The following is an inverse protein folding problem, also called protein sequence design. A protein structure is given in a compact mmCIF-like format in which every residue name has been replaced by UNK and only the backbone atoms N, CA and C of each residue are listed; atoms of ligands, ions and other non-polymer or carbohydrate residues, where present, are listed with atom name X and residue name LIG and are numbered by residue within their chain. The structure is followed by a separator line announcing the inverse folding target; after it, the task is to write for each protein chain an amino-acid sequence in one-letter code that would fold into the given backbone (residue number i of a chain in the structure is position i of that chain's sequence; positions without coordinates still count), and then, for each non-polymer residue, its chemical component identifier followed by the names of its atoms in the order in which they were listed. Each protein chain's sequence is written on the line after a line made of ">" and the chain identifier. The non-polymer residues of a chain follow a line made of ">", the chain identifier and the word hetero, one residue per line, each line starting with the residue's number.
data_IF_396722324289
#
_entry.id   IF_396722324289
#
_cell.length_a   1.000
_cell.length_b   1.000
_cell.length_c   1.000
_cell.angle_alpha   90.00
_cell.angle_beta   90.00
_cell.angle_gamma   90.00
#
_symmetry.space_group_name_H-M   'P 1'
#
loop_
_entity.id
_entity.type
_entity.pdbx_description
1 polymer ?
#
# COMPACT_ATOMS: atom_id res chain seq x y z
N UNK A 1 13.43 -1.99 -9.64
CA UNK A 1 12.79 -3.56 -9.26
C UNK A 1 13.83 -4.59 -9.22
N UNK A 2 15.05 -4.46 -9.81
CA UNK A 2 16.31 -5.44 -9.48
C UNK A 2 16.00 -6.03 -7.43
N UNK A 3 16.02 -4.63 -6.42
CA UNK A 3 16.27 -5.41 -4.97
C UNK A 3 15.09 -6.33 -4.60
N UNK A 4 13.71 -6.22 -5.34
CA UNK A 4 12.65 -6.76 -4.64
C UNK A 4 12.87 -8.52 -4.94
N UNK A 5 13.88 -8.62 -5.86
CA UNK A 5 14.03 -9.95 -6.46
C UNK A 5 14.36 -10.70 -4.86
N UNK A 6 15.35 -10.22 -4.33
CA UNK A 6 16.19 -10.52 -3.46
C UNK A 6 15.35 -10.31 -1.64
N UNK A 7 14.28 -9.71 -1.67
CA UNK A 7 13.83 -9.31 -1.02
C UNK A 7 13.24 -10.73 0.06
N UNK A 8 14.52 -11.24 1.26
CA UNK A 8 13.91 -12.00 2.01
C UNK A 8 14.10 -11.55 3.57
N UNK A 9 14.01 -12.66 4.52
CA UNK A 9 13.84 -12.60 5.79
C UNK A 9 15.25 -11.80 6.23
N UNK A 10 15.84 -11.13 5.86
CA UNK A 10 16.87 -10.35 6.13
C UNK A 10 16.76 -8.99 5.82
N UNK A 11 16.39 -8.76 4.57
CA UNK A 11 15.91 -7.61 3.69
C UNK A 11 14.76 -7.10 4.83
N UNK A 12 13.79 -7.82 5.53
CA UNK A 12 12.37 -7.64 6.18
C UNK A 12 13.04 -7.03 7.40
N UNK A 13 13.57 -8.21 8.20
CA UNK A 13 14.44 -7.74 9.58
C UNK A 13 15.00 -6.43 9.71
N UNK A 14 16.22 -6.01 8.54
CA UNK A 14 16.65 -4.69 8.25
C UNK A 14 15.59 -3.73 8.61
N UNK A 15 14.06 -3.24 7.94
CA UNK A 15 13.38 -2.59 8.08
C UNK A 15 13.22 -1.74 9.42
N UNK A 16 13.19 -0.53 9.39
CA UNK A 16 12.40 0.27 10.45
C UNK A 16 11.21 0.36 9.73
N UNK A 17 10.37 -0.10 10.99
CA UNK A 17 8.71 0.36 10.82
C UNK A 17 8.60 1.71 10.61
N UNK A 18 8.90 2.69 11.51
CA UNK A 18 8.60 3.84 11.58
C UNK A 18 9.23 4.96 10.41
N UNK A 19 10.07 4.24 9.44
CA UNK A 19 10.18 4.74 8.15
C UNK A 19 9.11 4.44 6.89
N UNK A 20 8.83 3.26 7.27
CA UNK A 20 7.40 2.84 6.25
C UNK A 20 6.61 3.69 5.87
N UNK A 21 6.40 4.32 4.33
CA UNK A 21 5.38 4.72 4.05
C UNK A 21 5.10 4.07 2.89
N UNK A 22 3.29 4.71 2.87
CA UNK A 22 3.03 4.30 1.61
C UNK A 22 2.22 5.14 0.67
N UNK A 23 1.77 5.57 -0.23
CA UNK A 23 1.24 6.77 -0.95
C UNK A 23 -0.10 6.08 -2.20
N UNK A 24 -1.24 6.84 -1.82
CA UNK A 24 -2.41 6.21 -2.44
C UNK A 24 -2.76 7.47 -2.71
N UNK A 25 -3.01 7.70 -4.32
CA UNK A 25 -3.63 8.65 -5.45
C UNK A 25 -4.98 7.87 -5.59
N UNK A 26 -5.81 8.37 -5.80
CA UNK A 26 -7.31 8.17 -5.75
C UNK A 26 -7.89 9.81 -6.80
N UNK A 27 -8.73 9.40 -7.96
CA UNK A 27 -9.36 10.45 -8.97
C UNK A 27 -10.19 10.83 -8.26
N UNK A 28 -10.75 12.07 -8.10
CA UNK A 28 -11.94 12.53 -7.69
C UNK A 28 -13.13 12.15 -8.51
N UNK A 29 -14.67 11.99 -7.62
CA UNK A 29 -14.93 12.71 -6.20
C UNK A 29 -14.43 11.29 -5.46
N UNK A 30 -14.14 10.24 -5.75
CA UNK A 30 -13.68 9.65 -4.77
C UNK A 30 -12.44 9.56 -3.47
N UNK A 31 -12.80 9.56 -2.59
CA UNK A 31 -12.05 9.36 -0.65
C UNK A 31 -11.90 8.20 -0.27
N UNK A 32 -10.68 7.97 -0.02
CA UNK A 32 -10.13 7.13 1.20
C UNK A 32 -10.94 7.02 2.73
N UNK A 33 -11.25 5.72 2.76
CA UNK A 33 -11.97 5.24 4.24
C UNK A 33 -10.36 5.60 5.18
N UNK A 34 -9.85 6.28 5.98
CA UNK A 34 -8.90 6.45 6.74
C UNK A 34 -8.74 4.94 7.88
N UNK A 35 -9.88 4.60 8.41
CA UNK A 35 -10.04 3.74 8.98
C UNK A 35 -9.85 1.91 8.33
N UNK A 36 -10.23 2.24 6.89
CA UNK A 36 -9.86 1.12 6.56
C UNK A 36 -8.28 0.77 5.52
N UNK A 37 -7.11 1.81 5.92
CA UNK A 37 -6.15 1.79 5.48
C UNK A 37 -5.28 0.87 6.54
N UNK A 38 -4.50 -0.35 5.53
CA UNK A 38 -3.68 -0.97 6.28
C UNK A 38 -2.94 -1.43 5.69
N UNK A 39 -1.51 -2.01 5.69
CA UNK A 39 -0.29 -2.54 5.24
C UNK A 39 -0.60 -4.29 5.62
N UNK A 40 -0.68 -4.95 4.47
CA UNK A 40 -0.86 -6.22 5.03
C UNK A 40 0.72 -7.32 4.11
N UNK A 41 1.34 -8.03 5.80
CA UNK A 41 2.21 -8.54 5.47
C UNK A 41 2.27 -10.35 4.61
N UNK A 42 2.41 -10.74 3.79
CA UNK A 42 1.92 -12.32 3.45
C UNK A 42 3.24 -12.91 3.26
N UNK A 43 3.26 -14.13 4.34
CA UNK A 43 4.58 -14.97 4.03
C UNK A 43 4.27 -16.51 3.82
N UNK A 44 5.30 -16.90 2.89
CA UNK A 44 4.88 -18.43 2.55
C UNK A 44 5.86 -19.23 2.99
N UNK A 45 5.77 -19.89 3.74
CA UNK A 45 6.51 -21.45 4.03
C UNK A 45 6.25 -22.61 4.03
N UNK A 46 6.90 -23.41 4.29
CA UNK A 46 6.52 -25.26 3.79
C UNK A 46 5.29 -25.34 4.67
N UNK A 47 5.28 -24.48 5.68
CA UNK A 47 3.61 -24.89 6.77
C UNK A 47 2.57 -24.11 6.11
N UNK A 48 2.50 -23.34 5.00
CA UNK A 48 1.56 -22.48 4.64
C UNK A 48 2.09 -21.60 4.41
N UNK A 49 0.58 -20.11 4.21
CA UNK A 49 0.60 -19.03 4.21
C UNK A 49 0.26 -17.99 5.28
N UNK A 50 1.07 -17.14 6.23
CA UNK A 50 0.66 -16.93 7.31
C UNK A 50 0.18 -14.99 6.97
N UNK A 51 -0.67 -14.41 7.43
CA UNK A 51 -0.93 -12.91 6.77
C UNK A 51 -1.17 -12.23 8.14
N UNK A 52 -0.24 -10.83 8.03
CA UNK A 52 -0.07 -9.98 9.30
C UNK A 52 -0.48 -9.16 8.37
N UNK A 53 -1.78 -7.90 9.66
CA UNK A 53 -1.95 -6.90 9.21
C UNK A 53 -1.58 -5.41 10.05
N UNK A 54 -1.31 -4.10 9.37
CA UNK A 54 -0.42 -3.15 10.19
C UNK A 54 -1.24 -1.89 10.35
N UNK A 55 -2.15 -1.33 10.99
CA UNK A 55 -3.00 -0.37 10.78
C UNK A 55 -2.19 0.72 10.58
N UNK A 56 -2.77 1.71 9.34
CA UNK A 56 -1.76 2.83 8.47
C UNK A 56 -2.65 4.06 9.22
N UNK A 57 -1.77 5.26 9.62
CA UNK A 57 -2.70 6.35 9.89
C UNK A 57 -1.80 7.05 8.82
N UNK A 58 -2.86 8.44 8.38
CA UNK A 58 -2.65 9.68 8.05
C UNK A 58 -1.60 10.12 8.01
N UNK A 59 -0.25 10.54 7.42
CA UNK A 59 0.48 11.53 7.25
C UNK A 59 0.29 12.73 6.51
N UNK A 60 0.03 12.73 5.26
CA UNK A 60 -0.18 13.99 4.60
C UNK A 60 -1.39 13.42 3.87
N UNK A 61 -1.96 14.62 3.29
CA UNK A 61 -2.66 14.75 2.04
C UNK A 61 -2.41 16.08 0.89
N UNK A 62 -2.34 15.95 0.03
CA UNK A 62 -2.03 16.52 -1.22
C UNK A 62 -3.03 16.54 -2.14
N UNK A 63 -3.55 17.62 -2.76
CA UNK A 63 -4.23 17.70 -4.06
C UNK A 63 -3.39 17.93 -5.38
N UNK A 64 -3.95 17.36 -6.36
CA UNK A 64 -3.35 17.39 -7.85
C UNK A 64 -4.58 17.49 -8.40
N UNK A 65 -4.26 18.74 -9.08
CA UNK A 65 -5.23 19.61 -9.84
C UNK A 65 -5.37 18.81 -11.18
N UNK A 66 -6.16 19.02 -11.94
CA UNK A 66 -6.49 18.17 -13.31
C UNK A 66 -5.99 18.53 -14.18
N UNK A 67 -5.26 17.82 -15.19
CA UNK A 67 -4.17 17.80 -16.13
C UNK A 67 -5.03 18.12 -17.64
N UNK A 68 -5.65 19.11 -18.25
CA UNK A 68 -6.20 19.22 -19.55
C UNK A 68 -4.68 19.05 -20.63
N UNK A 69 -4.51 17.98 -21.37
CA UNK A 69 -3.38 18.22 -22.61
C UNK A 69 -4.45 18.47 -24.15
N UNK A 70 -3.84 18.41 -24.89
CA UNK A 70 -4.51 18.26 -26.29
C UNK A 70 -4.99 17.55 -26.73
N UNK A 71 -4.18 15.94 -26.28
CA UNK A 71 -4.97 15.03 -26.36
C UNK A 71 -5.48 14.47 -25.58
N UNK A 72 -5.63 14.37 -24.29
CA UNK A 72 -6.22 13.55 -23.18
C UNK A 72 -6.41 14.53 -22.00
N UNK A 73 -7.19 14.15 -20.99
CA UNK A 73 -7.71 15.06 -19.89
C UNK A 73 -7.77 14.36 -18.46
N UNK A 74 -6.34 14.28 -18.08
CA UNK A 74 -6.96 13.51 -16.44
C UNK A 74 -7.29 14.41 -15.47
N UNK A 75 -8.47 13.67 -14.82
CA UNK A 75 -9.12 13.98 -13.54
C UNK A 75 -8.32 14.32 -12.39
N UNK A 76 -8.83 15.03 -11.74
CA UNK A 76 -7.65 15.72 -10.29
C UNK A 76 -7.94 14.68 -9.57
N UNK A 77 -7.05 14.39 -8.53
CA UNK A 77 -6.89 13.19 -7.86
C UNK A 77 -6.15 14.09 -6.48
N UNK A 78 -6.36 13.23 -5.47
CA UNK A 78 -6.21 12.96 -4.18
C UNK A 78 -5.19 12.53 -3.71
N UNK A 79 -3.47 12.69 -3.47
CA UNK A 79 -2.88 11.88 -2.84
C UNK A 79 -2.68 11.89 -1.74
N UNK A 80 -2.69 10.56 -0.52
CA UNK A 80 -2.89 10.16 0.68
C UNK A 80 -1.07 9.58 0.65
N UNK A 81 -0.55 10.23 1.86
CA UNK A 81 0.65 9.40 2.43
C UNK A 81 0.30 8.63 4.05
N UNK A 82 0.62 7.93 4.27
CA UNK A 82 0.09 7.21 5.19
C UNK A 82 1.44 7.08 5.78
N UNK A 83 1.44 6.62 7.14
CA UNK A 83 2.59 5.73 7.98
C UNK A 83 2.20 4.74 8.99
N UNK A 84 2.63 4.03 9.10
CA UNK A 84 2.39 3.25 10.21
C UNK A 84 1.88 3.92 11.84
N UNK A 85 0.66 3.14 12.02
CA UNK A 85 0.41 3.27 13.30
C UNK A 85 1.38 3.38 14.44
N UNK A 86 1.23 4.08 15.55
CA UNK A 86 2.39 3.06 16.72
C UNK A 86 2.13 1.69 17.07
N UNK A 87 1.01 1.38 17.30
CA UNK A 87 0.86 -0.09 17.14
C UNK A 87 0.91 -0.97 16.57
N UNK A 88 0.78 -0.99 15.08
CA UNK A 88 1.31 -1.21 13.87
C UNK A 88 3.04 -1.26 13.67
N UNK A 89 3.54 -0.65 14.57
CA UNK A 89 5.13 -0.57 14.71
C UNK A 89 5.38 -1.65 15.33
N UNK A 90 4.97 -1.51 16.78
CA UNK A 90 4.98 -2.32 17.82
C UNK A 90 4.65 -3.61 17.08
N UNK A 91 3.84 -3.86 16.52
CA UNK A 91 3.30 -5.04 16.13
C UNK A 91 4.51 -5.55 14.73
N UNK A 92 4.28 -4.73 13.91
CA UNK A 92 5.78 -5.13 12.85
C UNK A 92 6.99 -5.68 13.69
N UNK A 93 7.44 -4.56 14.80
CA UNK A 93 8.70 -5.40 15.70
C UNK A 93 8.91 -6.20 15.64
N UNK A 94 7.28 -6.83 16.21
CA UNK A 94 7.33 -8.16 16.89
C UNK A 94 6.95 -9.10 15.81
N UNK A 95 6.56 -9.11 15.20
CA UNK A 95 6.78 -9.74 13.54
C UNK A 95 7.98 -9.92 12.78
N UNK A 96 9.18 -9.32 12.80
CA UNK A 96 10.44 -9.10 12.69
C UNK A 96 11.27 -9.99 13.63
N UNK A 97 10.50 -9.98 15.11
CA UNK A 97 11.27 -10.94 16.06
C UNK A 97 10.72 -12.43 16.05
N UNK A 98 9.93 -12.54 15.54
CA UNK A 98 8.97 -14.19 15.15
C UNK A 98 9.41 -14.81 14.24
N UNK A 99 10.23 -13.64 12.85
CA UNK A 99 10.17 -14.48 11.65
C UNK A 99 11.78 -14.53 11.57
N UNK A 100 12.44 -13.69 12.44
CA UNK A 100 14.00 -13.66 12.18
C UNK A 100 14.96 -15.37 12.90
N UNK A 101 13.83 -16.34 13.24
CA UNK A 101 14.28 -17.81 13.06
C UNK A 101 13.98 -18.74 11.96
N UNK A 102 13.34 -18.43 10.80
CA UNK A 102 12.43 -18.80 10.12
C UNK A 102 13.28 -18.90 8.64
N UNK A 103 14.16 -19.61 8.26
CA UNK A 103 15.06 -19.85 7.04
C UNK A 103 13.88 -20.23 6.12
N UNK A 104 13.89 -19.37 4.65
CA UNK A 104 13.22 -20.05 3.46
C UNK A 104 12.00 -19.68 3.47
N UNK A 105 11.86 -18.17 3.62
CA UNK A 105 10.52 -17.69 3.58
C UNK A 105 10.33 -16.51 2.79
N UNK A 106 8.84 -17.12 1.81
CA UNK A 106 8.74 -15.34 0.84
C UNK A 106 7.57 -14.63 1.03
N UNK A 107 8.37 -13.44 1.18
CA UNK A 107 7.75 -11.97 1.83
C UNK A 107 7.26 -11.17 0.74
N UNK A 108 5.46 -10.87 0.75
CA UNK A 108 5.13 -10.07 0.37
C UNK A 108 4.45 -8.97 0.45
N UNK A 109 4.30 -7.75 0.04
CA UNK A 109 3.31 -6.56 0.74
C UNK A 109 2.35 -6.28 -0.24
N UNK A 110 1.31 -6.15 0.55
CA UNK A 110 -0.24 -5.61 -0.12
C UNK A 110 -0.53 -4.05 0.77
N UNK A 111 -1.18 -3.24 -0.03
CA UNK A 111 -1.90 -2.06 1.05
C UNK A 111 -3.52 -2.23 0.53
N UNK A 112 -4.26 -2.41 1.60
CA UNK A 112 -5.67 -2.76 1.50
C UNK A 112 -6.41 -1.16 1.89
N UNK A 113 -6.62 -0.70 0.49
CA UNK A 113 -7.65 0.59 0.63
C UNK A 113 -9.09 0.51 0.86
N UNK A 114 -10.19 0.98 1.49
CA UNK A 114 -11.56 1.00 1.19
C UNK A 114 -11.86 2.37 1.15
N UNK A 115 -12.55 2.82 0.54
CA UNK A 115 -13.49 4.38 0.07
C UNK A 115 -14.49 4.80 0.98
N UNK A 116 -14.43 5.52 1.07
CA UNK A 116 -15.97 6.07 1.65
C UNK A 116 -17.05 6.28 1.57
N UNK A 117 -17.32 6.04 -0.10
CA UNK A 117 -18.23 5.48 -0.87
C UNK A 117 -17.87 5.03 -1.59
N UNK A 118 -18.68 3.74 -1.74
CA UNK A 118 -17.99 2.31 -2.59
C UNK A 118 -18.70 2.89 -4.16
N UNK A 119 -17.85 3.18 -5.03
CA UNK A 119 -17.94 3.31 -6.60
C UNK A 119 -19.04 2.71 -7.19
N UNK A 120 -19.96 2.85 -7.47
CA UNK A 120 -21.33 2.36 -8.10
C UNK A 120 -21.24 1.97 -9.13
N UNK A 121 -21.92 0.97 -10.41
CA UNK A 121 -21.74 0.59 -11.17
C UNK A 121 -21.50 1.66 -12.40
N UNK A 122 -20.41 1.71 -13.37
CA UNK A 122 -20.69 2.11 -13.80
C UNK A 122 -19.82 3.81 -13.95
N UNK A 123 -19.26 3.47 -12.67
CA UNK A 123 -18.24 4.95 -12.20
C UNK A 123 -17.08 4.15 -12.02
N UNK A 124 -15.99 4.84 -12.69
CA UNK A 124 -14.31 4.27 -13.05
C UNK A 124 -14.02 5.38 -12.00
N UNK A 125 -12.65 4.38 -10.97
CA UNK A 125 -11.69 5.02 -10.17
C UNK A 125 -10.69 4.68 -10.75
N UNK A 126 -10.11 5.98 -10.84
CA UNK A 126 -8.52 5.36 -11.03
C UNK A 126 -7.47 5.83 -9.64
N UNK A 127 -6.80 4.36 -9.46
CA UNK A 127 -6.46 4.26 -8.46
C UNK A 127 -4.40 3.86 -8.45
N UNK A 128 -3.30 4.58 -7.69
CA UNK A 128 -2.53 4.44 -7.90
C UNK A 128 -1.69 3.96 -6.51
N UNK A 129 -0.99 2.94 -5.93
CA UNK A 129 -0.56 2.82 -4.79
C UNK A 129 1.06 2.53 -5.25
N UNK A 130 1.18 3.11 -4.05
CA UNK A 130 3.01 3.10 -4.08
C UNK A 130 3.41 2.57 -2.51
N UNK A 131 4.71 1.70 -2.53
CA UNK A 131 5.15 1.70 -1.03
C UNK A 131 6.58 2.12 -1.07
N UNK A 132 7.45 3.03 0.25
CA UNK A 132 8.62 3.09 0.54
C UNK A 132 9.31 2.01 1.75
N UNK A 133 9.60 1.46 2.53
CA UNK A 133 10.08 0.66 2.67
C UNK A 133 11.43 1.22 3.53
N UNK A 134 12.34 1.99 3.18
CA UNK A 134 13.73 2.92 3.78
C UNK A 134 13.17 4.11 3.15
N UNK A 135 13.44 5.11 3.77
CA UNK A 135 13.35 6.75 3.50
C UNK A 135 14.80 6.88 2.56
N UNK A 136 15.89 5.93 2.58
CA UNK A 136 16.82 6.35 2.02
C UNK A 136 16.34 6.34 0.72
N UNK A 137 15.71 5.38 0.20
CA UNK A 137 15.05 4.62 -0.87
C UNK A 137 13.81 5.32 -1.44
N UNK A 138 13.77 5.70 -2.58
CA UNK A 138 12.26 5.41 -3.19
C UNK A 138 10.95 4.80 -3.23
N UNK A 139 9.97 5.48 -3.61
CA UNK A 139 8.37 4.67 -4.10
C UNK A 139 9.11 3.86 -4.78
N UNK A 140 8.44 2.33 -4.69
CA UNK A 140 8.16 1.83 -5.34
C UNK A 140 6.59 1.57 -5.82
N UNK A 141 6.20 1.33 -6.92
CA UNK A 141 4.61 1.29 -7.61
C UNK A 141 4.08 0.02 -7.24
N UNK A 142 3.07 -0.25 -6.30
CA UNK A 142 2.51 -2.22 -6.61
C UNK A 142 1.16 -1.83 -7.55
N UNK A 143 0.95 -0.79 -7.45
CA UNK A 143 -0.41 -0.59 -8.32
C UNK A 143 0.05 1.10 -9.17
N UNK A 144 -0.51 1.10 -10.45
CA UNK A 144 -0.43 2.08 -11.45
C UNK A 144 -1.50 2.22 -11.92
N UNK A 145 -1.74 3.50 -11.89
CA UNK A 145 -2.88 4.23 -12.76
C UNK A 145 -4.57 2.93 -12.63
N UNK A 146 -4.51 1.99 -11.87
CA UNK A 146 -5.56 0.91 -12.16
C UNK A 146 -6.84 1.24 -12.18
N UNK A 147 -7.39 1.21 -13.60
CA UNK A 147 -9.16 1.24 -13.38
C UNK A 147 -9.81 0.26 -12.66
N UNK A 148 -10.97 0.78 -11.78
CA UNK A 148 -11.57 -0.08 -10.40
C UNK A 148 -12.93 -0.36 -10.83
N UNK A 149 -13.56 -1.11 -11.73
CA UNK A 149 -14.64 -1.06 -12.46
C UNK A 149 -15.45 -1.98 -11.12
N UNK A 150 -16.04 -1.67 -10.29
CA UNK A 150 -16.69 -2.25 -9.24
C UNK A 150 -18.37 -2.33 -10.01
N UNK A 151 -18.21 -3.69 -10.72
CA UNK A 151 -19.52 -4.26 -11.22
C UNK A 151 -19.80 -5.31 -12.40
N UNK A 152 -18.96 -6.38 -11.62
CA UNK A 152 -19.35 -7.95 -12.36
C UNK A 152 -18.77 -9.05 -11.13
N UNK A 153 -19.43 -8.99 -10.19
CA UNK A 153 -19.74 -10.25 -9.85
C UNK A 153 -20.86 -10.99 -10.41
N UNK A 154 -20.83 -11.71 -11.87
CA UNK A 154 -22.18 -12.33 -12.49
C UNK A 154 -22.12 -13.77 -11.48
#
# INVERSE_FOLDING_TARGET
>A
MLKYRNFDEQSFTALNPSQIRSKVKVSKPFTLNMEKMNLSLSLENEKGVSHFTFPLILEKQDRIDAQEGFFSSEPAKTEYTFRLSELAVNNFLKTQNLLSQETQQKISFSIGAGFNEEPQERQTVHISISLQLDDKEGYFTLIDEAEVELGQDG
#
